data_IF_482735807765
#
_entry.id   IF_482735807765
#
_cell.length_a   1.000
_cell.length_b   1.000
_cell.length_c   1.000
_cell.angle_alpha   90.00
_cell.angle_beta   90.00
_cell.angle_gamma   90.00
#
_symmetry.space_group_name_H-M   'P 1'
#
loop_
_entity.id
_entity.type
_entity.pdbx_description
1 polymer ?
#
# COMPACT_ATOMS: atom_id res chain seq x y z
N UNK A 1 13.02 32.05 30.44
CA UNK A 1 13.53 31.03 29.96
C UNK A 1 12.42 30.05 29.77
N UNK A 2 11.50 30.50 29.13
CA UNK A 2 9.78 29.94 29.11
C UNK A 2 9.77 29.04 27.61
N UNK A 3 10.96 29.01 26.75
CA UNK A 3 11.14 29.03 25.32
C UNK A 3 11.36 27.65 24.79
N UNK A 4 12.07 26.57 25.69
CA UNK A 4 12.08 25.17 25.22
C UNK A 4 11.06 24.14 25.80
N UNK A 5 10.33 24.09 26.72
CA UNK A 5 9.57 23.96 27.53
C UNK A 5 8.03 23.76 26.69
N UNK A 6 8.06 25.23 25.71
CA UNK A 6 7.21 24.91 24.99
C UNK A 6 7.19 24.48 23.48
N UNK A 7 8.28 24.29 23.20
CA UNK A 7 9.12 23.94 21.70
C UNK A 7 9.00 22.05 22.27
N UNK A 8 9.15 21.78 23.37
CA UNK A 8 9.30 20.47 23.42
C UNK A 8 7.72 19.86 23.99
N UNK A 9 6.51 20.26 24.19
CA UNK A 9 4.91 20.35 24.53
C UNK A 9 4.30 20.24 22.92
N UNK A 10 4.87 21.12 22.37
CA UNK A 10 4.57 21.41 21.10
C UNK A 10 5.10 20.48 20.09
N UNK A 11 5.79 19.65 20.09
CA UNK A 11 6.28 18.64 19.23
C UNK A 11 6.13 16.98 20.11
N UNK A 12 5.67 17.10 21.16
CA UNK A 12 4.99 16.26 21.87
C UNK A 12 3.20 16.27 21.57
N UNK A 13 2.86 17.21 21.69
CA UNK A 13 1.67 17.40 21.07
C UNK A 13 1.07 17.05 19.74
N UNK A 14 1.87 16.95 18.86
CA UNK A 14 2.23 16.53 17.20
C UNK A 14 2.16 15.39 17.10
N UNK A 15 2.95 14.66 18.29
CA UNK A 15 3.37 13.08 18.07
C UNK A 15 2.10 12.43 18.70
N UNK A 16 0.73 13.22 19.58
CA UNK A 16 -0.38 12.62 20.16
C UNK A 16 -1.18 13.03 19.25
N UNK A 17 -1.24 13.63 17.95
CA UNK A 17 -2.46 13.62 16.73
C UNK A 17 -2.55 12.10 16.24
N UNK A 18 -3.29 11.53 16.75
CA UNK A 18 -3.63 10.14 16.18
C UNK A 18 -4.39 10.38 14.91
N UNK A 19 -3.68 10.98 13.81
CA UNK A 19 -4.02 11.55 12.42
C UNK A 19 -3.29 10.42 11.30
N UNK A 20 -4.26 9.82 10.43
CA UNK A 20 -4.09 9.11 9.05
C UNK A 20 -3.69 9.87 8.02
N UNK A 21 -2.73 10.07 7.39
CA UNK A 21 -2.40 10.79 6.40
C UNK A 21 -2.45 9.93 4.73
N UNK A 22 -3.63 10.28 4.24
CA UNK A 22 -4.33 9.95 2.72
C UNK A 22 -3.93 10.39 1.42
N UNK A 23 -3.61 10.08 0.79
CA UNK A 23 -3.72 10.20 -0.45
C UNK A 23 -4.72 9.86 -1.47
N UNK A 24 -5.53 10.80 -1.71
CA UNK A 24 -6.60 10.82 -2.55
C UNK A 24 -5.92 10.64 -3.82
N UNK A 25 -6.67 9.51 -4.79
CA UNK A 25 -6.84 8.95 -6.06
C UNK A 25 -8.13 8.56 -6.71
N UNK A 26 -7.70 8.89 -7.96
CA UNK A 26 -9.25 7.64 -8.60
C UNK A 26 -8.66 6.93 -9.78
N UNK A 27 -9.66 5.89 -9.41
CA UNK A 27 -9.32 4.63 -10.47
C UNK A 27 -10.60 5.14 -12.20
N UNK A 28 -11.10 4.21 -12.61
CA UNK A 28 -12.11 4.82 -13.55
C UNK A 28 -13.41 5.01 -12.92
N UNK A 29 -13.57 5.91 -13.21
CA UNK A 29 -15.23 6.13 -13.04
C UNK A 29 -15.06 7.45 -11.61
N UNK A 30 -15.85 7.63 -11.00
CA UNK A 30 -16.19 8.85 -9.76
C UNK A 30 -16.06 8.67 -8.48
N UNK A 31 -15.30 7.21 -8.14
CA UNK A 31 -15.15 6.76 -6.60
C UNK A 31 -13.90 6.59 -6.66
N UNK A 32 -13.66 7.91 -4.92
CA UNK A 32 -12.59 7.80 -4.91
C UNK A 32 -11.79 7.10 -3.66
N UNK A 33 -10.65 6.94 -3.47
CA UNK A 33 -10.40 6.47 -2.93
C UNK A 33 -8.46 6.56 -2.13
N UNK A 34 -8.36 6.21 -1.12
CA UNK A 34 -7.42 6.31 -0.49
C UNK A 34 -6.23 5.48 -0.06
N UNK A 35 -5.11 5.81 -0.10
CA UNK A 35 -4.11 5.26 0.29
C UNK A 35 -3.68 5.68 1.53
N UNK A 36 -2.90 5.55 2.29
CA UNK A 36 -1.75 5.52 3.37
C UNK A 36 -0.23 6.08 2.75
N UNK A 37 -0.43 7.59 3.29
CA UNK A 37 1.18 7.84 2.68
C UNK A 37 2.20 7.94 3.08
N UNK A 38 2.50 7.14 4.62
CA UNK A 38 3.56 6.14 4.76
C UNK A 38 3.77 4.82 3.99
N UNK A 39 3.01 4.44 2.88
CA UNK A 39 3.31 3.51 1.85
C UNK A 39 3.61 4.07 0.75
N UNK A 40 3.15 5.22 0.68
CA UNK A 40 4.14 6.42 -0.89
C UNK A 40 5.14 6.73 -1.37
N UNK A 41 5.90 6.10 -1.57
CA UNK A 41 7.12 6.32 -1.67
C UNK A 41 7.39 7.86 -2.58
N UNK A 42 6.48 7.51 -3.75
CA UNK A 42 6.68 8.63 -4.72
C UNK A 42 5.49 8.81 -5.80
N UNK A 43 4.89 9.41 -6.30
CA UNK A 43 3.83 9.91 -7.56
C UNK A 43 4.05 10.54 -8.87
N UNK A 44 4.25 10.01 -10.02
CA UNK A 44 4.49 10.13 -11.28
C UNK A 44 3.40 9.94 -12.15
N UNK A 45 3.72 11.17 -13.23
CA UNK A 45 2.97 10.60 -14.62
C UNK A 45 3.42 9.62 -15.07
N UNK A 46 2.22 8.39 -15.76
CA UNK A 46 2.35 7.31 -16.28
C UNK A 46 3.52 7.43 -16.92
N UNK A 47 5.27 6.80 -16.91
CA UNK A 47 6.29 6.80 -18.05
C UNK A 47 6.06 5.95 -18.90
N UNK A 48 6.64 5.69 -20.26
CA UNK A 48 6.59 4.94 -21.08
C UNK A 48 6.65 3.57 -20.59
N UNK A 49 6.03 2.44 -20.71
CA UNK A 49 6.02 1.17 -20.38
C UNK A 49 6.88 0.35 -21.59
N UNK A 50 7.76 -0.62 -20.86
CA UNK A 50 7.90 -1.84 -21.84
C UNK A 50 7.26 -3.24 -21.71
N UNK A 51 6.91 -3.97 -22.64
CA UNK A 51 5.89 -4.98 -22.33
C UNK A 51 6.51 -5.79 -21.52
N UNK A 52 6.10 -6.74 -20.85
CA UNK A 52 6.18 -7.83 -19.79
C UNK A 52 5.80 -9.08 -20.57
N UNK A 53 6.61 -9.83 -21.72
CA UNK A 53 5.84 -11.29 -22.01
C UNK A 53 5.25 -12.56 -20.37
N UNK A 54 4.11 -12.94 -20.94
CA UNK A 54 3.53 -13.79 -20.20
C UNK A 54 3.07 -12.92 -18.60
N UNK A 55 2.96 -12.09 -18.77
CA UNK A 55 2.45 -11.54 -17.61
C UNK A 55 1.06 -11.52 -17.24
N UNK A 56 0.63 -11.47 -15.87
CA UNK A 56 -0.83 -11.23 -15.64
C UNK A 56 -1.51 -9.73 -16.24
N UNK A 57 -2.82 -10.06 -16.38
CA UNK A 57 -3.02 -9.20 -16.92
C UNK A 57 -3.24 -7.53 -16.72
N UNK A 58 -3.45 -7.51 -15.01
CA UNK A 58 -3.61 -6.69 -14.05
C UNK A 58 -1.59 -5.79 -14.49
N UNK A 59 -0.53 -6.68 -14.76
CA UNK A 59 0.50 -6.26 -15.14
C UNK A 59 0.12 -5.33 -16.55
N UNK A 60 1.00 -4.43 -15.83
CA UNK A 60 0.79 -3.26 -17.55
C UNK A 60 2.15 -3.16 -18.38
N UNK A 61 3.14 -3.77 -17.48
CA UNK A 61 4.68 -3.62 -18.31
C UNK A 61 5.56 -3.17 -16.56
N UNK A 62 6.62 -2.75 -17.14
CA UNK A 62 7.66 -2.45 -16.39
C UNK A 62 8.20 -0.90 -17.14
N UNK A 63 8.60 -0.16 -15.69
CA UNK A 63 9.17 1.61 -16.40
C UNK A 63 10.41 1.46 -15.16
N UNK A 64 11.26 1.92 -15.80
CA UNK A 64 12.57 2.46 -15.75
C UNK A 64 12.68 3.82 -14.93
N UNK A 65 12.85 3.48 -13.66
CA UNK A 65 12.28 4.71 -12.77
C UNK A 65 13.60 4.72 -11.56
N UNK A 66 14.86 5.89 -11.66
CA UNK A 66 15.77 6.27 -10.56
C UNK A 66 16.96 5.30 -10.76
N UNK A 67 16.60 4.80 -11.82
CA UNK A 67 17.74 3.28 -11.65
C UNK A 67 17.25 1.90 -11.47
N UNK A 68 15.93 2.14 -11.26
CA UNK A 68 15.44 0.86 -10.88
C UNK A 68 14.20 0.20 -11.73
N UNK A 69 14.41 -1.34 -12.14
CA UNK A 69 12.88 -1.52 -13.28
C UNK A 69 12.06 -1.80 -12.26
N UNK A 70 11.00 -1.35 -12.33
CA UNK A 70 9.42 -1.20 -11.20
C UNK A 70 8.36 -1.65 -12.45
N UNK A 71 7.53 -3.15 -12.05
CA UNK A 71 6.51 -3.43 -12.31
C UNK A 71 5.49 -2.84 -12.07
N UNK A 72 4.66 -2.02 -12.86
CA UNK A 72 3.12 -1.48 -13.31
C UNK A 72 1.99 -2.20 -13.07
N UNK A 73 1.47 -1.88 -12.19
CA UNK A 73 0.26 -2.87 -12.10
C UNK A 73 -0.93 -1.65 -11.96
N UNK A 74 -2.11 -2.04 -13.02
CA UNK A 74 -3.32 -1.27 -13.15
C UNK A 74 -4.18 -1.70 -11.93
N UNK A 75 -4.09 -0.97 -10.81
CA UNK A 75 -4.63 -0.97 -9.27
C UNK A 75 -6.53 -1.82 -9.79
N UNK A 76 -6.87 -0.58 -10.61
CA UNK A 76 -8.39 -1.16 -10.80
C UNK A 76 -8.58 -2.69 -11.50
N UNK A 77 -7.73 -3.09 -12.58
CA UNK A 77 -7.82 -4.44 -12.25
C UNK A 77 -7.74 -5.17 -11.67
N UNK A 78 -6.71 -5.11 -10.44
CA UNK A 78 -6.59 -6.38 -9.18
C UNK A 78 -7.55 -6.30 -8.82
N UNK A 79 -7.89 -5.05 -8.51
CA UNK A 79 -9.31 -4.83 -7.50
C UNK A 79 -11.03 -5.06 -8.19
N UNK A 80 -10.58 -5.88 -9.57
CA UNK A 80 -11.38 -6.26 -10.26
C UNK A 80 -12.27 -5.26 -10.29
N UNK A 81 -12.15 -4.15 -11.36
CA UNK A 81 -12.43 -3.00 -11.56
C UNK A 81 -11.96 -2.79 -13.55
N UNK A 82 -12.93 -2.09 -14.17
CA UNK A 82 -12.25 -1.90 -15.63
C UNK A 82 -11.02 -1.11 -15.38
N UNK A 83 -9.68 -1.87 -16.01
CA UNK A 83 -8.01 -1.03 -15.99
C UNK A 83 -8.46 0.17 -16.81
N UNK A 84 -7.19 1.11 -17.50
CA UNK A 84 -6.96 2.11 -18.25
C UNK A 84 -6.55 1.98 -19.19
N UNK A 85 -7.40 2.11 -19.94
CA UNK A 85 -7.16 2.35 -21.69
C UNK A 85 -5.53 2.43 -21.87
N UNK A 86 -5.13 1.60 -22.73
CA UNK A 86 -4.01 2.31 -23.09
C UNK A 86 -3.60 3.41 -23.82
N UNK A 87 -4.50 3.71 -24.77
CA UNK A 87 -4.86 5.60 -24.70
C UNK A 87 -4.90 6.83 -23.90
N UNK A 88 -5.27 6.18 -22.41
CA UNK A 88 -5.49 7.21 -21.46
C UNK A 88 -4.12 7.08 -20.57
N UNK A 89 -3.56 5.70 -20.74
CA UNK A 89 -2.12 5.85 -19.74
C UNK A 89 -1.34 7.10 -19.98
N UNK A 90 -0.76 7.26 -20.99
CA UNK A 90 0.09 8.78 -20.91
C UNK A 90 -0.33 9.70 -20.31
N UNK A 91 -1.82 9.88 -19.59
CA UNK A 91 -2.43 11.10 -18.82
C UNK A 91 -2.34 10.45 -16.96
N UNK A 92 -2.00 9.32 -17.16
CA UNK A 92 -2.56 8.67 -15.80
C UNK A 92 -1.40 8.57 -15.05
N UNK A 93 -1.35 8.52 -13.65
CA UNK A 93 -0.47 8.38 -12.57
C UNK A 93 -0.40 6.86 -12.29
N UNK A 94 1.08 7.07 -11.69
CA UNK A 94 1.93 5.78 -10.72
C UNK A 94 1.77 6.34 -9.37
N UNK A 95 1.39 5.72 -8.50
CA UNK A 95 1.76 5.46 -7.60
C UNK A 95 2.89 4.79 -7.07
N UNK A 96 4.21 4.62 -6.80
CA UNK A 96 5.15 4.06 -6.01
C UNK A 96 4.93 3.95 -4.82
N UNK A 97 5.02 2.39 -4.58
CA UNK A 97 4.98 1.50 -3.57
C UNK A 97 6.28 1.22 -2.69
N UNK A 98 6.25 0.91 -1.71
CA UNK A 98 7.36 -0.01 -1.33
C UNK A 98 7.11 -0.77 0.15
N UNK A 99 7.12 -2.05 -0.43
CA UNK A 99 6.62 -3.09 0.93
C UNK A 99 7.62 -4.17 0.80
N UNK A 100 8.08 -4.97 2.03
CA UNK A 100 8.92 -5.80 2.33
C UNK A 100 10.37 -5.35 1.10
N UNK A 101 10.94 -4.10 1.42
CA UNK A 101 11.88 -4.19 -0.06
C UNK A 101 11.65 -3.89 -1.46
N UNK A 102 10.70 -4.30 -2.02
CA UNK A 102 10.14 -4.78 -3.01
C UNK A 102 8.99 -3.00 -3.45
N UNK A 103 9.61 -2.98 -4.96
CA UNK A 103 9.14 -1.29 -4.66
C UNK A 103 8.23 -2.12 -6.19
N UNK A 104 6.72 -1.26 -6.31
CA UNK A 104 6.09 -1.63 -6.60
C UNK A 104 5.44 -0.27 -7.32
N UNK A 105 4.93 -0.06 -8.60
CA UNK A 105 3.83 1.17 -9.15
C UNK A 105 2.44 0.70 -9.53
N UNK A 106 2.08 1.38 -9.18
CA UNK A 106 0.08 1.52 -9.11
C UNK A 106 0.13 2.53 -10.16
N UNK A 107 -0.86 1.99 -11.25
CA UNK A 107 -1.85 3.11 -12.57
C UNK A 107 -2.59 2.86 -12.01
N UNK A 108 -3.16 3.97 -11.70
CA UNK A 108 -4.36 5.10 -11.03
C UNK A 108 -4.73 6.25 -12.19
N UNK A 109 -5.77 6.49 -12.80
CA UNK A 109 -6.35 7.09 -13.33
C UNK A 109 -5.99 8.76 -13.05
N UNK A 110 -5.96 9.07 -11.72
CA UNK A 110 -5.78 10.44 -11.66
C UNK A 110 -5.18 10.26 -9.83
N UNK A 111 -4.76 11.35 -9.35
CA UNK A 111 -4.14 11.95 -8.21
C UNK A 111 -4.90 13.02 -7.90
N UNK A 112 -5.36 13.02 -6.76
CA UNK A 112 -6.07 14.78 -5.84
C UNK A 112 -5.20 15.33 -5.18
N UNK A 113 -4.83 14.81 -3.74
CA UNK A 113 -4.58 15.52 -2.92
C UNK A 113 -4.45 14.47 -2.15
N UNK A 114 -3.44 15.37 -0.76
CA UNK A 114 -3.03 14.32 0.68
C UNK A 114 -3.99 15.37 1.45
N UNK A 115 -4.71 14.48 2.27
CA UNK A 115 -5.70 14.53 3.34
C UNK A 115 -5.02 14.09 4.73
N UNK A 116 -5.40 14.71 5.87
CA UNK A 116 -5.19 14.26 7.26
C UNK A 116 -6.64 13.81 8.06
N UNK A 117 -6.54 12.88 8.57
CA UNK A 117 -7.90 12.38 8.97
C UNK A 117 -8.11 11.96 10.46
N UNK A 118 -8.68 12.08 11.21
CA UNK A 118 -8.67 11.55 12.58
C UNK A 118 -9.07 10.25 12.31
N UNK A 119 -8.53 9.13 13.31
CA UNK A 119 -8.76 8.00 13.94
C UNK A 119 -10.28 7.59 14.01
N UNK A 120 -11.11 8.73 14.52
CA UNK A 120 -12.22 8.47 14.27
C UNK A 120 -13.44 8.63 13.62
N UNK A 121 -12.67 9.25 12.60
CA UNK A 121 -13.38 9.17 10.92
C UNK A 121 -13.15 8.19 10.50
N UNK A 122 -12.35 6.87 10.44
CA UNK A 122 -12.22 5.65 9.61
C UNK A 122 -12.95 4.90 10.21
N UNK A 123 -13.95 4.39 9.38
CA UNK A 123 -14.68 2.91 10.13
C UNK A 123 -14.39 2.05 9.55
N UNK A 124 -14.90 0.75 10.06
CA UNK A 124 -14.05 -0.49 8.98
C UNK A 124 -15.10 -0.89 7.84
N UNK A 125 -14.87 -1.67 6.94
CA UNK A 125 -15.29 -2.08 5.81
C UNK A 125 -16.68 -2.96 6.18
N UNK A 126 -18.06 -2.31 5.71
CA UNK A 126 -19.16 -2.45 5.95
C UNK A 126 -19.74 -3.90 6.07
N UNK A 127 -20.35 -4.50 7.00
CA UNK A 127 -20.42 -6.09 6.90
C UNK A 127 -21.33 -6.70 5.58
N UNK A 128 -20.76 -7.31 5.03
CA UNK A 128 -21.26 -8.12 3.95
C UNK A 128 -20.55 -8.10 2.95
N UNK A 129 -19.48 -7.22 2.80
CA UNK A 129 -18.70 -6.49 1.73
C UNK A 129 -17.50 -7.61 0.85
N UNK A 130 -17.97 -9.27 1.99
CA UNK A 130 -17.13 -10.37 0.91
C UNK A 130 -15.83 -10.79 1.45
N UNK A 131 -14.76 -11.33 1.46
CA UNK A 131 -13.76 -11.77 2.11
C UNK A 131 -12.99 -11.38 1.12
N UNK A 132 -13.04 -11.37 -0.21
CA UNK A 132 -12.29 -10.94 -1.01
C UNK A 132 -11.87 -9.11 -1.37
N UNK A 133 -12.47 -8.44 -0.42
CA UNK A 133 -12.37 -6.91 -0.43
C UNK A 133 -10.86 -6.48 -0.48
N UNK A 134 -10.23 -5.72 -0.75
CA UNK A 134 -8.79 -5.04 -0.70
C UNK A 134 -9.31 -3.73 -0.35
N UNK A 135 -10.12 -3.41 0.63
CA UNK A 135 -10.59 -2.42 0.92
C UNK A 135 -10.29 -2.47 3.09
N UNK A 136 -9.71 -1.54 3.98
CA UNK A 136 -9.00 -1.69 4.62
C UNK A 136 -10.09 -1.19 5.61
N UNK A 137 -10.48 0.23 5.28
CA UNK A 137 -11.21 1.20 5.73
C UNK A 137 -12.05 1.91 4.82
N UNK A 138 -13.25 2.21 5.46
CA UNK A 138 -13.64 3.87 4.50
C UNK A 138 -13.47 5.04 5.29
N UNK A 139 -13.70 6.16 4.88
CA UNK A 139 -13.78 7.75 5.71
C UNK A 139 -14.69 8.26 4.87
N UNK A 140 -15.47 9.39 5.27
CA UNK A 140 -16.09 10.70 4.29
C UNK A 140 -15.01 12.00 4.34
N UNK A 141 -15.08 12.26 3.03
CA UNK A 141 -14.41 13.64 2.48
C UNK A 141 -15.19 14.46 1.86
N UNK A 142 -15.59 15.95 2.40
CA UNK A 142 -15.99 16.94 1.48
C UNK A 142 -17.47 15.95 0.70
N UNK A 143 -18.01 15.19 1.44
CA UNK A 143 -19.52 14.94 1.20
C UNK A 143 -19.21 13.35 0.45
N UNK A 144 -17.90 12.90 0.52
CA UNK A 144 -17.89 11.54 -0.77
C UNK A 144 -17.24 10.61 0.13
N UNK A 145 -17.34 9.61 0.10
CA UNK A 145 -17.15 8.22 0.35
C UNK A 145 -15.57 7.98 0.20
N UNK A 146 -14.60 7.74 0.82
CA UNK A 146 -13.53 6.94 0.27
C UNK A 146 -13.24 6.01 0.89
N UNK A 147 -12.97 5.25 0.11
CA UNK A 147 -12.49 3.46 0.15
C UNK A 147 -10.81 3.53 0.45
N UNK A 148 -10.86 3.22 1.49
CA UNK A 148 -9.06 3.30 1.85
C UNK A 148 -8.72 1.80 1.33
N UNK A 149 -7.80 1.38 -0.02
CA UNK A 149 -7.36 0.51 -0.07
C UNK A 149 -5.91 -0.30 0.22
N UNK A 150 -5.72 -1.65 0.65
CA UNK A 150 -4.90 -2.44 0.74
C UNK A 150 -3.97 -2.68 0.00
N UNK A 151 -3.17 -1.93 -0.64
CA UNK A 151 -2.15 -2.21 -1.03
C UNK A 151 -1.29 -3.48 -0.97
N UNK A 152 -0.90 -3.80 0.31
CA UNK A 152 0.02 -4.94 0.52
C UNK A 152 -0.45 -6.28 0.63
N UNK A 153 -1.99 -6.40 0.76
CA UNK A 153 -3.06 -7.23 0.44
C UNK A 153 -2.94 -7.80 -1.52
N UNK A 154 -3.39 -6.35 -2.12
CA UNK A 154 -2.70 -6.66 -3.43
C UNK A 154 -1.68 -7.13 -3.78
N UNK A 155 -0.86 -6.71 -3.36
CA UNK A 155 0.74 -6.99 -3.71
C UNK A 155 0.90 -8.65 -3.59
N UNK A 156 0.53 -9.04 -2.61
CA UNK A 156 0.90 -10.27 -1.53
C UNK A 156 0.43 -11.58 -2.75
N UNK A 157 -0.82 -10.85 -3.80
CA UNK A 157 -1.90 -11.37 -4.12
C UNK A 157 -1.09 -11.73 -5.60
N UNK A 158 -0.57 -10.60 -6.48
CA UNK A 158 -0.12 -10.13 -8.03
C UNK A 158 1.06 -10.94 -7.60
N UNK A 159 2.07 -10.31 -6.96
CA UNK A 159 3.50 -11.28 -6.80
C UNK A 159 3.40 -12.04 -5.13
N UNK A 160 2.99 -12.95 -4.94
CA UNK A 160 2.95 -13.88 -4.24
C UNK A 160 4.87 -14.00 -3.60
N UNK A 161 4.75 -13.72 -2.74
CA UNK A 161 6.16 -13.85 -2.33
C UNK A 161 6.96 -15.43 -2.18
N UNK A 162 7.35 -15.44 -3.11
CA UNK A 162 8.47 -16.89 -3.43
C UNK A 162 8.78 -16.17 -1.77
N UNK A 163 8.70 -17.02 -0.91
CA UNK A 163 9.57 -17.48 0.45
C UNK A 163 10.13 -18.47 -0.05
N UNK A 164 11.25 -18.35 -0.69
CA UNK A 164 12.84 -18.92 -1.26
C UNK A 164 13.22 -19.50 0.15
N UNK A 165 12.49 -19.79 1.00
CA UNK A 165 12.64 -20.82 1.90
C UNK A 165 14.12 -22.13 1.65
N UNK A 166 15.30 -21.46 1.31
CA UNK A 166 16.11 -22.34 1.00
C UNK A 166 15.91 -23.94 1.23
N UNK A 167 16.08 -25.02 0.19
CA UNK A 167 16.17 -26.38 0.75
C UNK A 167 16.65 -26.43 1.52
N UNK A 168 17.79 -25.89 2.20
CA UNK A 168 18.71 -26.03 3.64
C UNK A 168 18.13 -25.89 4.58
N UNK A 169 16.85 -25.15 4.83
CA UNK A 169 15.94 -24.71 6.06
C UNK A 169 15.09 -25.58 6.59
N UNK A 170 14.40 -26.29 5.00
CA UNK A 170 13.37 -27.41 4.98
C UNK A 170 13.78 -28.33 5.26
N UNK A 171 15.03 -29.03 4.73
CA UNK A 171 15.78 -30.30 5.52
C UNK A 171 16.49 -30.00 7.47
N UNK A 172 16.71 -28.78 7.55
CA UNK A 172 16.72 -28.34 8.99
C UNK A 172 15.74 -28.73 9.61
N UNK A 173 14.19 -28.51 8.84
CA UNK A 173 13.30 -28.53 9.72
C UNK A 173 12.45 -30.05 10.11
N UNK A 174 12.79 -30.80 8.90
CA UNK A 174 12.61 -32.17 8.88
C UNK A 174 13.45 -33.41 9.92
N UNK A 175 14.86 -32.83 10.19
CA UNK A 175 15.21 -33.49 11.74
C UNK A 175 14.29 -32.89 12.78
N UNK A 176 13.31 -33.73 13.38
CA UNK A 176 12.65 -33.96 14.64
C UNK A 176 13.63 -33.73 15.44
N UNK A 177 14.10 -32.78 16.39
CA UNK A 177 15.15 -32.78 17.85
C UNK A 177 13.57 -33.15 18.79
N UNK A 178 13.81 -34.35 19.03
CA UNK A 178 12.77 -34.80 20.17
C UNK A 178 13.19 -33.65 21.51
N UNK A 179 12.43 -32.59 21.72
CA UNK A 179 12.40 -31.76 23.10
C UNK A 179 12.04 -30.78 22.90
N UNK A 180 11.31 -30.07 24.17
CA UNK A 180 10.28 -28.77 24.05
C UNK A 180 12.02 -27.97 24.43
N UNK A 181 12.13 -27.12 22.85
CA UNK A 181 13.34 -26.08 22.55
C UNK A 181 11.99 -24.48 23.32
N UNK A 182 12.56 -23.68 24.49
CA UNK A 182 11.51 -22.43 24.93
C UNK A 182 11.93 -21.79 23.28
N UNK A 183 11.15 -21.29 23.37
CA UNK A 183 11.63 -19.92 22.16
C UNK A 183 10.59 -18.90 23.11
N UNK A 184 12.55 -17.77 22.49
CA UNK A 184 11.98 -16.43 23.17
C UNK A 184 11.84 -16.00 22.03
N UNK A 185 10.54 -14.82 22.22
CA UNK A 185 10.14 -13.98 21.54
C UNK A 185 10.79 -12.76 22.16
N UNK A 186 11.18 -11.84 21.63
CA UNK A 186 11.51 -10.50 21.45
C UNK A 186 10.88 -9.20 20.84
N UNK A 187 10.08 -8.74 21.34
CA UNK A 187 9.27 -7.71 21.16
C UNK A 187 10.01 -6.19 21.74
N UNK A 188 10.45 -5.72 21.08
CA UNK A 188 11.09 -4.26 21.26
C UNK A 188 9.67 -2.85 21.33
N UNK A 189 8.40 -3.33 20.90
CA UNK A 189 7.13 -2.65 21.26
C UNK A 189 7.20 -1.91 22.20
N UNK A 190 7.45 -0.63 22.86
CA UNK A 190 7.65 0.00 23.97
C UNK A 190 5.74 -0.31 24.45
N UNK A 191 5.32 -0.90 25.17
CA UNK A 191 3.82 -1.26 25.28
C UNK A 191 4.23 -1.28 26.78
N UNK A 192 3.91 0.05 27.36
CA UNK A 192 3.62 0.15 28.44
C UNK A 192 2.22 0.15 28.97
#
# INVERSE_FOLDING_TARGET
>A
MAGVLDSVNQRTQLVGQNRLELLLFRLRGRQMYGINVFKVKEVLQCPRLSSLPNSRPMVRGVAHIRGETIPIIDLGMSIRLPGIPKEEMATSFVIITEYNRKTQGFLVAGVDRIVNMNWEDILPPPKGAGKDVYLTAVTHFEDKLIEIIDVEKILSEVSPFEEDVTEDVRNRSSERVPGHLPVLVVDDSAVA
#
